data_IF_561866145204
#
_entry.id   IF_561866145204
#
_cell.length_a   1.000
_cell.length_b   1.000
_cell.length_c   1.000
_cell.angle_alpha   90.00
_cell.angle_beta   90.00
_cell.angle_gamma   90.00
#
_symmetry.space_group_name_H-M   'P 1'
#
loop_
_entity.id
_entity.type
_entity.pdbx_description
1 polymer ?
#
# COMPACT_ATOMS: atom_id res chain seq x y z
N UNK A 1 -18.34 1.48 -10.70
CA UNK A 1 -18.03 1.11 -11.82
C UNK A 1 -18.65 0.28 -12.43
N UNK A 2 -19.97 0.52 -12.11
CA UNK A 2 -21.56 -0.20 -12.95
C UNK A 2 -21.80 0.53 -14.25
N UNK A 3 -21.26 1.50 -14.61
CA UNK A 3 -22.04 2.74 -15.35
C UNK A 3 -21.69 2.50 -16.42
N UNK A 4 -20.51 2.19 -17.22
CA UNK A 4 -19.84 2.06 -18.64
C UNK A 4 -20.66 0.95 -18.77
N UNK A 5 -21.72 -0.07 -18.78
CA UNK A 5 -22.07 -1.08 -19.09
C UNK A 5 -23.54 -0.84 -20.21
N UNK A 6 -24.25 0.30 -19.94
CA UNK A 6 -24.81 0.53 -20.50
C UNK A 6 -25.50 1.85 -21.74
N UNK A 7 -24.24 2.19 -22.61
CA UNK A 7 -24.07 3.44 -23.21
C UNK A 7 -23.54 2.36 -24.94
N UNK A 8 -24.44 1.66 -26.01
CA UNK A 8 -24.30 1.56 -26.86
C UNK A 8 -22.65 0.58 -27.34
N UNK A 9 -23.63 -0.86 -27.73
CA UNK A 9 -22.12 -1.58 -28.05
C UNK A 9 -22.04 -1.02 -29.30
N UNK A 10 -22.47 -0.16 -30.01
CA UNK A 10 -21.83 0.37 -31.51
C UNK A 10 -20.48 1.64 -31.50
N UNK A 11 -20.68 2.05 -30.20
CA UNK A 11 -19.67 3.11 -30.11
C UNK A 11 -18.15 2.33 -30.02
N UNK A 12 -18.36 1.18 -28.78
CA UNK A 12 -17.04 0.25 -28.57
C UNK A 12 -16.07 -0.07 -30.30
N UNK A 13 -17.22 -0.69 -31.02
CA UNK A 13 -16.80 -1.10 -32.54
C UNK A 13 -16.31 -0.32 -32.92
N UNK A 14 -16.51 1.13 -33.29
CA UNK A 14 -15.58 2.19 -34.18
C UNK A 14 -14.75 2.75 -33.75
N UNK A 15 -14.13 2.67 -32.47
CA UNK A 15 -12.89 3.26 -32.06
C UNK A 15 -12.01 1.84 -31.46
N UNK A 16 -10.91 2.52 -32.00
CA UNK A 16 -9.64 1.83 -32.29
C UNK A 16 -8.53 2.19 -30.96
N UNK A 17 -8.41 3.14 -30.46
CA UNK A 17 -7.88 3.65 -29.27
C UNK A 17 -8.20 4.51 -28.29
N UNK A 18 -8.11 3.99 -27.19
CA UNK A 18 -8.85 4.95 -25.80
C UNK A 18 -7.96 5.56 -25.14
N UNK A 19 -7.93 6.81 -24.76
CA UNK A 19 -7.05 7.15 -23.78
C UNK A 19 -8.14 7.63 -22.40
N UNK A 20 -7.29 6.63 -21.13
CA UNK A 20 -8.07 6.32 -20.24
C UNK A 20 -6.92 7.16 -18.86
N UNK A 21 -7.56 8.60 -17.99
CA UNK A 21 -6.92 8.53 -17.14
C UNK A 21 -7.72 8.02 -15.58
N UNK A 22 -7.55 7.28 -14.65
CA UNK A 22 -8.14 6.75 -14.25
C UNK A 22 -7.76 6.93 -12.55
N UNK A 23 -8.78 7.64 -11.94
CA UNK A 23 -8.41 8.83 -10.78
C UNK A 23 -8.07 7.05 -9.48
N UNK A 24 -8.84 6.66 -9.41
CA UNK A 24 -8.10 5.44 -8.32
C UNK A 24 -8.29 3.83 -8.81
N UNK A 25 -7.89 2.57 -8.24
CA UNK A 25 -7.76 1.19 -8.07
C UNK A 25 -6.87 1.10 -9.67
N UNK A 26 -6.39 1.59 -10.25
CA UNK A 26 -5.53 1.37 -11.32
C UNK A 26 -5.21 -0.13 -11.55
N UNK A 27 -5.03 -0.73 -10.18
CA UNK A 27 -4.65 -2.23 -10.63
C UNK A 27 -5.80 -3.00 -11.04
N UNK A 28 -7.06 -2.65 -10.65
CA UNK A 28 -8.43 -2.98 -11.01
C UNK A 28 -8.59 -3.00 -12.36
N UNK A 29 -8.57 -1.84 -12.75
CA UNK A 29 -8.77 -1.04 -13.72
C UNK A 29 -7.71 -2.05 -15.24
N UNK A 30 -6.37 -1.83 -15.07
CA UNK A 30 -5.67 -3.16 -15.80
C UNK A 30 -6.46 -4.55 -16.05
N UNK A 31 -6.36 -5.01 -14.22
CA UNK A 31 -6.74 -6.30 -14.96
C UNK A 31 -8.50 -6.32 -15.83
N UNK A 32 -9.06 -5.45 -15.41
CA UNK A 32 -10.29 -5.17 -16.18
C UNK A 32 -10.29 -5.09 -17.50
N UNK A 33 -9.27 -4.69 -18.02
CA UNK A 33 -8.19 -4.38 -19.26
C UNK A 33 -8.38 -5.55 -20.29
N UNK A 34 -7.38 -6.35 -19.28
CA UNK A 34 -6.71 -7.76 -19.88
C UNK A 34 -8.40 -8.36 -19.76
N UNK A 35 -9.29 -9.08 -19.03
CA UNK A 35 -10.01 -9.69 -18.89
C UNK A 35 -10.73 -9.39 -19.96
N UNK A 36 -10.94 -8.27 -20.71
CA UNK A 36 -12.05 -8.00 -21.41
C UNK A 36 -11.52 -7.50 -23.45
N UNK A 37 -10.41 -8.23 -23.26
CA UNK A 37 -9.67 -7.77 -24.50
C UNK A 37 -9.48 -6.85 -24.82
N UNK A 38 -8.52 -6.18 -23.95
CA UNK A 38 -8.08 -4.89 -24.29
C UNK A 38 -6.30 -4.74 -23.96
N UNK A 39 -5.78 -4.22 -24.63
CA UNK A 39 -4.27 -4.00 -24.38
C UNK A 39 -4.04 -2.16 -23.98
N UNK A 40 -2.76 -2.63 -23.26
CA UNK A 40 -2.22 -1.14 -22.94
C UNK A 40 -1.18 -0.74 -23.84
N UNK A 41 -1.11 -0.38 -24.48
CA UNK A 41 -0.23 0.05 -25.55
C UNK A 41 0.81 1.11 -25.10
N UNK A 42 0.49 1.85 -24.34
CA UNK A 42 1.51 3.08 -23.70
C UNK A 42 0.63 3.62 -22.59
N UNK A 43 1.62 3.66 -21.67
CA UNK A 43 1.38 4.70 -20.21
C UNK A 43 2.20 5.56 -19.90
N UNK A 44 1.71 6.63 -19.57
CA UNK A 44 2.38 7.67 -19.05
C UNK A 44 2.11 8.15 -17.74
N UNK A 45 2.81 8.63 -16.74
CA UNK A 45 2.39 8.82 -15.61
C UNK A 45 3.02 10.43 -15.39
N UNK A 46 2.11 11.50 -15.11
CA UNK A 46 2.21 13.18 -14.80
C UNK A 46 2.00 13.57 -13.33
N UNK A 47 2.64 14.46 -13.03
CA UNK A 47 2.71 14.95 -12.07
C UNK A 47 2.16 16.33 -11.86
N UNK A 48 0.85 16.51 -11.13
CA UNK A 48 0.47 18.05 -11.57
C UNK A 48 -0.06 18.53 -10.08
N UNK A 49 0.53 19.47 -9.36
CA UNK A 49 0.16 20.25 -7.84
C UNK A 49 0.21 19.23 -7.09
N UNK A 50 1.06 18.34 -7.17
CA UNK A 50 1.83 17.36 -6.40
C UNK A 50 0.72 16.36 -5.74
N UNK A 51 -0.24 15.94 -7.17
CA UNK A 51 -0.70 14.75 -7.54
C UNK A 51 0.04 14.04 -8.77
N UNK A 52 -0.25 12.57 -8.52
CA UNK A 52 0.08 11.86 -9.46
C UNK A 52 -1.05 11.43 -10.31
N UNK A 53 -0.76 11.22 -11.69
CA UNK A 53 -2.02 10.80 -12.55
C UNK A 53 -1.06 9.40 -13.14
N UNK A 54 -1.78 8.83 -13.96
CA UNK A 54 -1.67 7.52 -14.93
C UNK A 54 -2.67 7.67 -16.22
N UNK A 55 -2.03 7.93 -17.20
CA UNK A 55 -2.55 7.74 -18.28
C UNK A 55 -2.12 6.46 -19.35
N UNK A 56 -3.50 5.72 -19.50
CA UNK A 56 -3.14 4.79 -20.42
C UNK A 56 -3.47 4.66 -22.04
N UNK A 57 -3.15 4.30 -22.98
CA UNK A 57 -3.35 4.33 -23.98
C UNK A 57 -3.78 2.99 -24.47
N UNK A 58 -4.86 2.67 -25.00
CA UNK A 58 -5.79 1.46 -24.68
C UNK A 58 -6.30 1.20 -26.74
N UNK A 59 -5.89 0.12 -26.22
CA UNK A 59 -6.11 -0.65 -28.05
C UNK A 59 -7.21 -2.15 -27.48
N UNK A 60 -8.05 -2.71 -28.94
CA UNK A 60 -8.20 -3.92 -28.61
C UNK A 60 -7.25 -4.64 -28.95
N UNK A 61 -6.91 -5.46 -27.92
CA UNK A 61 -5.91 -6.91 -28.58
C UNK A 61 -5.99 -7.39 -26.91
N UNK A 62 -5.03 -8.64 -27.10
CA UNK A 62 -4.58 -9.35 -25.84
C UNK A 62 -3.46 -9.29 -24.85
N UNK A 63 -2.94 -8.89 -24.33
CA UNK A 63 -2.50 -8.07 -23.02
C UNK A 63 -2.05 -9.47 -21.70
N UNK A 64 -0.97 -9.38 -21.14
CA UNK A 64 -1.05 -10.59 -20.22
C UNK A 64 -0.53 -9.73 -18.86
N UNK A 65 -0.44 -9.55 -17.68
CA UNK A 65 0.04 -9.26 -16.69
C UNK A 65 0.74 -10.06 -15.47
N UNK A 66 1.44 -10.57 -16.12
CA UNK A 66 1.88 -11.89 -15.55
C UNK A 66 2.20 -11.30 -13.82
N UNK A 67 2.63 -10.23 -13.68
CA UNK A 67 3.40 -10.25 -12.47
C UNK A 67 2.35 -9.18 -11.74
N UNK A 68 2.51 -8.96 -10.61
CA UNK A 68 1.43 -8.38 -9.81
C UNK A 68 1.95 -6.60 -9.53
N UNK A 69 2.71 -6.15 -9.74
CA UNK A 69 3.90 -5.14 -9.95
C UNK A 69 3.85 -4.20 -11.16
N UNK A 70 3.20 -5.42 -11.99
CA UNK A 70 3.07 -4.93 -13.51
C UNK A 70 1.27 -4.12 -13.83
N UNK A 71 0.06 -5.00 -12.55
CA UNK A 71 -0.86 -4.37 -12.60
C UNK A 71 -0.97 -3.27 -11.42
N UNK A 72 -0.31 -3.12 -10.83
CA UNK A 72 -0.17 -2.30 -9.17
C UNK A 72 0.90 -0.86 -9.89
N UNK A 73 1.69 -0.64 -10.32
CA UNK A 73 2.18 0.29 -10.85
C UNK A 73 2.86 0.58 -12.73
N UNK A 74 2.31 -0.17 -13.76
CA UNK A 74 2.06 -0.02 -14.78
C UNK A 74 3.37 -1.19 -15.81
N UNK A 75 3.35 -2.12 -16.34
CA UNK A 75 4.98 -2.99 -17.07
C UNK A 75 5.54 -1.43 -17.85
N UNK A 76 4.30 -0.91 -19.10
CA UNK A 76 5.50 0.10 -20.17
C UNK A 76 6.04 1.11 -18.62
N UNK A 77 5.39 1.76 -17.73
CA UNK A 77 6.48 2.75 -16.93
C UNK A 77 7.66 1.77 -15.98
N UNK A 78 7.23 0.75 -15.62
CA UNK A 78 8.38 0.01 -15.48
C UNK A 78 9.66 0.22 -16.20
N UNK A 79 9.40 -0.86 -17.56
CA UNK A 79 10.24 -0.69 -18.30
C UNK A 79 10.86 -0.22 -18.92
N UNK A 80 10.19 1.32 -18.88
CA UNK A 80 10.85 2.68 -19.08
C UNK A 80 11.50 3.62 -17.98
N UNK A 81 12.04 2.90 -17.11
CA UNK A 81 12.45 2.69 -16.08
C UNK A 81 11.96 4.45 -15.03
N UNK A 82 10.64 5.07 -15.33
CA UNK A 82 9.67 6.41 -15.50
C UNK A 82 10.27 6.94 -14.59
N UNK A 83 10.58 8.72 -14.71
CA UNK A 83 11.44 9.12 -14.11
C UNK A 83 10.38 9.46 -12.57
N UNK A 84 8.93 9.75 -12.88
CA UNK A 84 8.06 10.57 -11.99
C UNK A 84 7.38 8.88 -11.50
N UNK A 85 7.23 7.89 -11.99
CA UNK A 85 6.73 6.61 -11.09
C UNK A 85 7.90 6.33 -10.16
N UNK A 86 9.03 6.67 -10.63
CA UNK A 86 10.15 6.64 -9.63
C UNK A 86 10.37 7.66 -8.11
N UNK A 87 9.86 8.67 -8.76
CA UNK A 87 9.57 9.47 -7.32
C UNK A 87 8.31 9.06 -6.61
N UNK A 88 7.04 8.56 -7.32
CA UNK A 88 5.88 8.39 -6.52
C UNK A 88 6.27 6.98 -5.62
N UNK A 89 6.94 6.08 -5.89
CA UNK A 89 7.31 4.77 -5.59
C UNK A 89 8.63 4.92 -4.18
N UNK A 90 9.24 6.61 -4.33
CA UNK A 90 10.04 6.81 -2.99
C UNK A 90 9.18 7.41 -2.61
N UNK A 91 8.08 8.74 -2.30
CA UNK A 91 7.09 8.82 -1.50
C UNK A 91 6.30 8.03 -1.11
N UNK A 92 6.14 7.09 -1.46
CA UNK A 92 5.01 5.89 -1.09
C UNK A 92 5.76 5.13 -0.42
N UNK A 93 7.39 5.21 -0.47
CA UNK A 93 7.90 3.97 0.41
C UNK A 93 7.85 4.61 1.95
N UNK A 94 8.59 5.72 1.72
CA UNK A 94 8.26 6.95 2.86
C UNK A 94 7.21 7.31 3.67
N UNK A 95 6.18 6.94 3.21
CA UNK A 95 4.93 7.17 3.51
C UNK A 95 4.67 5.91 4.60
N UNK A 96 4.62 4.81 3.71
CA UNK A 96 4.68 3.51 4.41
C UNK A 96 5.46 2.98 5.51
N UNK A 97 6.37 3.55 5.22
CA UNK A 97 7.88 3.41 6.57
C UNK A 97 7.62 3.73 7.66
N UNK A 98 6.75 5.14 7.64
CA UNK A 98 6.45 5.98 8.40
C UNK A 98 5.03 4.99 9.22
N UNK A 99 4.24 4.74 8.47
CA UNK A 99 3.11 4.42 9.45
C UNK A 99 3.76 3.02 9.86
N UNK A 100 4.37 2.29 9.33
CA UNK A 100 5.08 1.07 9.98
C UNK A 100 5.87 1.48 11.60
N UNK A 101 6.54 2.31 11.12
CA UNK A 101 7.65 3.11 12.43
C UNK A 101 6.31 3.06 13.67
N UNK A 102 5.49 3.84 13.20
CA UNK A 102 4.19 4.29 14.16
C UNK A 102 3.61 3.01 14.84
N UNK A 103 3.25 2.05 14.02
CA UNK A 103 2.57 1.00 14.52
C UNK A 103 4.17 0.25 15.47
N UNK A 104 4.95 0.48 15.64
CA UNK A 104 6.53 -0.17 16.30
C UNK A 104 6.57 0.72 17.71
N UNK A 105 6.12 2.03 17.10
CA UNK A 105 6.47 3.21 18.74
C UNK A 105 5.71 2.98 19.88
N UNK A 106 4.36 2.83 19.39
CA UNK A 106 3.19 2.60 20.44
C UNK A 106 3.51 1.25 21.27
N UNK A 107 5.10 1.78 22.06
CA UNK A 107 5.10 1.63 23.63
C UNK A 107 4.33 2.99 24.10
N UNK A 108 3.20 2.50 25.21
CA UNK A 108 2.06 3.04 26.02
C UNK A 108 3.03 3.66 26.37
N UNK A 109 3.37 5.60 26.17
CA UNK A 109 3.60 6.35 27.42
C UNK A 109 3.15 6.16 28.65
N UNK A 110 3.51 5.38 29.55
CA UNK A 110 2.98 5.48 31.06
C UNK A 110 2.86 6.86 31.71
N UNK A 111 1.78 7.48 31.59
CA UNK A 111 1.88 8.78 32.58
C UNK A 111 3.02 8.35 33.95
N UNK A 112 3.68 9.33 34.04
CA UNK A 112 5.35 9.66 34.96
C UNK A 112 4.46 9.59 36.13
N UNK A 113 3.31 10.16 36.56
CA UNK A 113 2.19 9.81 37.96
C UNK A 113 2.15 8.48 37.89
N UNK A 114 2.01 7.39 37.25
CA UNK A 114 1.28 6.11 37.01
C UNK A 114 2.62 5.32 37.63
N UNK A 115 4.06 6.01 37.30
CA UNK A 115 5.33 5.51 38.29
C UNK A 115 5.56 5.41 39.54
N UNK A 116 5.12 6.38 40.03
CA UNK A 116 5.07 6.56 41.42
C UNK A 116 4.34 5.63 42.19
N UNK A 117 3.10 5.35 41.41
CA UNK A 117 2.59 4.71 42.43
C UNK A 117 2.37 3.05 42.39
N UNK A 118 3.14 3.11 40.86
CA UNK A 118 3.80 1.52 40.62
C UNK A 118 5.19 1.26 41.84
N UNK A 119 5.30 2.21 41.99
CA UNK A 119 7.02 2.04 42.97
C UNK A 119 6.33 2.26 44.69
N UNK A 120 5.27 2.96 45.00
CA UNK A 120 4.76 2.90 45.98
C UNK A 120 4.16 0.78 46.02
N UNK A 121 3.23 0.99 45.26
CA UNK A 121 2.88 -0.37 45.14
C UNK A 121 3.90 -2.05 45.34
N UNK A 122 5.35 -1.72 44.25
CA UNK A 122 6.35 -2.68 44.58
C UNK A 122 7.39 -2.45 45.78
N UNK A 123 6.83 -1.42 46.57
CA UNK A 123 7.65 -1.32 48.11
C UNK A 123 6.81 -2.16 49.16
N UNK A 124 5.13 -2.03 48.59
CA UNK A 124 4.19 -2.96 49.56
C UNK A 124 4.47 -4.74 49.32
N UNK A 125 4.40 -4.82 48.12
CA UNK A 125 5.01 -6.14 47.48
C UNK A 125 6.24 -6.94 47.95
N UNK A 126 7.28 -5.89 48.48
CA UNK A 126 8.26 -6.52 49.31
C UNK A 126 8.34 -6.93 50.44
N UNK A 127 7.17 -6.06 50.86
CA UNK A 127 6.87 -6.56 52.72
C UNK A 127 6.15 -8.06 52.24
N UNK A 128 5.62 -8.21 51.36
CA UNK A 128 4.73 -9.70 51.09
C UNK A 128 5.28 -10.84 50.43
N UNK A 129 5.53 -10.21 49.58
CA UNK A 129 6.49 -11.66 48.01
C UNK A 129 7.73 -11.89 49.07
N UNK A 130 7.71 -13.34 50.16
CA UNK A 130 9.01 -13.74 49.92
C UNK A 130 8.34 -15.42 49.58
N UNK A 131 7.73 -15.38 49.01
CA UNK A 131 7.64 -16.57 48.47
C UNK A 131 6.57 -16.32 46.87
N UNK A 132 7.01 -16.75 45.88
CA UNK A 132 6.95 -16.98 44.47
C UNK A 132 7.55 -15.67 43.51
N UNK A 133 7.94 -16.72 42.72
CA UNK A 133 9.31 -16.37 41.58
C UNK A 133 7.98 -16.27 40.05
N UNK A 134 7.64 -14.97 39.84
CA UNK A 134 7.10 -14.47 38.65
C UNK A 134 7.06 -13.23 38.23
N UNK A 135 8.42 -13.53 37.39
CA UNK A 135 9.07 -12.10 36.83
C UNK A 135 7.70 -11.90 35.84
N UNK A 136 6.59 -11.23 35.87
CA UNK A 136 5.71 -10.40 34.57
C UNK A 136 6.77 -9.36 34.03
N UNK A 137 7.16 -9.87 32.72
CA UNK A 137 7.78 -9.39 31.70
C UNK A 137 6.50 -8.58 31.29
N UNK A 138 6.62 -6.80 31.51
CA UNK A 138 6.19 -5.77 31.12
C UNK A 138 5.54 -6.13 29.11
N UNK A 139 4.98 -7.23 28.89
CA UNK A 139 4.56 -6.92 27.38
C UNK A 139 3.53 -6.21 27.69
N UNK A 140 4.15 -4.91 26.06
CA UNK A 140 2.81 -4.40 25.63
C UNK A 140 1.42 -5.24 25.47
N UNK A 141 0.67 -4.67 25.32
CA UNK A 141 -0.83 -4.73 25.25
C UNK A 141 -0.96 -5.43 23.82
N UNK A 142 -1.02 -6.78 23.37
CA UNK A 142 -0.95 -6.80 21.99
C UNK A 142 -1.90 -6.42 21.20
N UNK A 143 -1.26 -6.02 20.24
CA UNK A 143 -1.90 -5.51 19.00
C UNK A 143 -3.16 -6.35 18.50
N UNK A 144 -4.16 -5.52 18.71
CA UNK A 144 -5.53 -5.78 17.77
C UNK A 144 -5.49 -6.43 16.75
N UNK A 145 -6.16 -7.28 16.41
CA UNK A 145 -6.89 -8.02 14.67
C UNK A 145 -6.96 -7.33 14.26
N UNK A 146 -7.02 -6.24 14.65
CA UNK A 146 -7.35 -5.22 13.01
C UNK A 146 -5.89 -4.35 12.38
N UNK A 147 -5.12 -3.96 13.65
CA UNK A 147 -4.08 -3.42 13.43
C UNK A 147 -2.84 -4.43 13.00
N UNK A 148 -2.91 -5.75 13.62
CA UNK A 148 -2.51 -6.83 12.55
C UNK A 148 -2.18 -7.09 11.48
N UNK A 149 -3.85 -6.97 10.70
CA UNK A 149 -4.26 -6.66 9.56
C UNK A 149 -3.45 -5.60 8.77
N UNK A 150 -3.65 -4.53 9.08
CA UNK A 150 -3.27 -3.18 9.04
C UNK A 150 -1.64 -2.98 8.62
N UNK A 151 -1.25 -3.66 9.55
CA UNK A 151 0.81 -3.75 9.51
C UNK A 151 0.80 -5.13 8.50
N UNK A 152 0.05 -5.80 8.49
CA UNK A 152 0.60 -7.07 7.25
C UNK A 152 0.89 -6.46 5.63
N UNK A 153 -0.84 -5.47 5.68
CA UNK A 153 -1.13 -5.21 4.38
C UNK A 153 0.25 -3.65 4.10
N UNK A 154 0.47 -3.07 5.33
CA UNK A 154 1.31 -1.94 4.74
C UNK A 154 2.82 -2.65 4.61
N UNK A 155 2.95 -3.92 5.28
CA UNK A 155 4.52 -4.56 4.71
C UNK A 155 4.60 -5.43 3.19
N UNK A 156 2.87 -5.79 2.78
CA UNK A 156 2.90 -6.17 1.61
C UNK A 156 3.47 -5.08 0.46
N UNK A 157 2.97 -4.16 0.45
CA UNK A 157 2.52 -2.91 -0.13
C UNK A 157 4.11 -2.07 -0.03
N UNK A 158 4.70 -2.25 0.73
CA UNK A 158 6.66 -2.06 1.00
C UNK A 158 7.24 -3.59 -0.02
N UNK A 159 6.67 -4.10 0.42
CA UNK A 159 7.39 -4.94 -0.62
C UNK A 159 7.11 -5.39 -2.21
N UNK A 160 5.89 -4.90 -2.28
CA UNK A 160 5.70 -4.35 -4.17
C UNK A 160 6.65 -2.60 -4.36
N UNK A 161 6.14 -2.27 -3.55
CA UNK A 161 7.41 -1.28 -3.89
C UNK A 161 8.55 -1.19 -4.21
N UNK A 162 8.92 -2.01 -2.90
CA UNK A 162 10.79 -2.39 -3.45
C UNK A 162 10.85 -2.98 -4.67
N UNK A 163 10.28 -4.17 -5.09
CA UNK A 163 9.91 -5.01 -6.33
C UNK A 163 9.99 -4.06 -6.93
N UNK A 164 9.24 -3.05 -7.36
CA UNK A 164 9.15 -2.10 -8.54
C UNK A 164 10.68 -1.42 -8.51
N UNK A 165 10.92 -0.94 -7.89
CA UNK A 165 12.50 0.20 -7.48
C UNK A 165 13.86 -1.05 -8.06
N UNK A 166 13.17 -2.24 -7.47
CA UNK A 166 14.31 -3.02 -8.60
C UNK A 166 14.74 -3.08 -9.77
N UNK A 167 13.11 -3.02 -10.26
CA UNK A 167 13.13 -3.43 -11.56
C UNK A 167 13.53 -2.25 -12.56
N UNK A 168 13.23 -1.33 -11.71
CA UNK A 168 13.46 0.07 -12.50
C UNK A 168 15.32 0.37 -12.07
N UNK A 169 15.95 -0.38 -11.80
CA UNK A 169 17.49 -0.11 -11.33
C UNK A 169 18.20 -1.02 -13.03
#
# INVERSE_FOLDING_TARGET
ASRIRSGSRHMWDSVSHWILSPQSDLHKVRMFLEDNGFAIEDEAMVKDEGKYYTILDVTRGAMSYLRPIWCRYGKVLLERRDGILKEYLEKEQARVQGILEHFGAQEPEVPKEMDQAWDDIREMDRIQARDQSGIMARTAPPMTEAQARARTALMEELGWIKEAQDEMQ
#
